data_IF_484909025863
#
_entry.id   IF_484909025863
#
_cell.length_a   1.000
_cell.length_b   1.000
_cell.length_c   1.000
_cell.angle_alpha   90.00
_cell.angle_beta   90.00
_cell.angle_gamma   90.00
#
_symmetry.space_group_name_H-M   'P 1'
#
loop_
_entity.id
_entity.type
_entity.pdbx_description
1 polymer ?
#
# COMPACT_ATOMS: atom_id res chain seq x y z
N UNK A 1 -54.36 -11.82 -0.48
CA UNK A 1 -52.96 -12.89 0.47
C UNK A 1 -52.11 -12.34 0.70
N UNK A 2 -51.26 -11.58 2.24
CA UNK A 2 -50.53 -11.01 2.08
C UNK A 2 -48.68 -11.55 2.14
N UNK A 3 -47.79 -11.13 1.52
CA UNK A 3 -46.68 -11.55 1.67
C UNK A 3 -45.79 -10.84 2.71
N UNK A 4 -45.02 -12.00 3.17
CA UNK A 4 -43.92 -11.35 3.93
C UNK A 4 -42.77 -10.57 3.29
N UNK A 5 -42.80 -9.76 3.15
CA UNK A 5 -41.30 -9.30 2.43
C UNK A 5 -40.14 -9.08 3.11
N UNK A 6 -39.37 -10.05 3.83
CA UNK A 6 -38.02 -10.11 4.38
C UNK A 6 -37.09 -8.90 4.19
N UNK A 7 -36.98 -7.86 4.56
CA UNK A 7 -35.53 -7.36 4.33
C UNK A 7 -34.01 -7.67 4.05
N UNK A 8 -33.78 -7.86 2.80
CA UNK A 8 -32.56 -8.79 2.93
C UNK A 8 -31.67 -8.21 3.24
N UNK A 9 -31.05 -8.97 3.98
CA UNK A 9 -30.36 -8.31 5.26
C UNK A 9 -28.76 -7.96 4.35
N UNK A 10 -27.85 -6.16 4.91
CA UNK A 10 -27.11 -6.30 3.98
C UNK A 10 -25.45 -7.10 4.32
N UNK A 11 -25.36 -8.33 3.62
CA UNK A 11 -24.33 -8.71 4.04
C UNK A 11 -22.96 -7.79 4.36
N UNK A 12 -22.51 -7.92 5.49
CA UNK A 12 -21.55 -7.07 6.16
C UNK A 12 -20.22 -7.59 5.24
N UNK A 13 -19.96 -6.65 4.35
CA UNK A 13 -18.67 -7.24 3.87
C UNK A 13 -17.41 -7.58 4.77
N UNK A 14 -16.32 -8.53 4.15
CA UNK A 14 -15.69 -8.79 5.11
C UNK A 14 -14.61 -7.73 5.41
N UNK A 15 -13.83 -8.18 6.91
CA UNK A 15 -13.14 -7.06 7.22
C UNK A 15 -12.28 -6.96 5.93
N UNK A 16 -12.36 -6.26 4.87
CA UNK A 16 -10.79 -5.42 4.31
C UNK A 16 -10.58 -4.40 5.30
N UNK A 17 -8.87 -4.16 5.53
CA UNK A 17 -8.05 -3.25 5.70
C UNK A 17 -8.51 -1.90 5.36
N UNK A 18 -8.75 -1.31 6.01
CA UNK A 18 -9.34 0.67 5.66
C UNK A 18 -8.20 1.26 4.55
N UNK A 19 -7.36 0.40 4.20
CA UNK A 19 -6.54 0.66 2.90
C UNK A 19 -6.44 -0.46 1.84
N UNK A 20 -6.68 -0.04 0.73
CA UNK A 20 -6.79 -0.98 -0.40
C UNK A 20 -5.44 -1.55 -0.52
N UNK A 21 -5.46 -2.45 -1.34
CA UNK A 21 -4.30 -3.71 -1.19
C UNK A 21 -2.75 -2.90 -1.93
N UNK A 22 -2.96 -2.05 -3.18
CA UNK A 22 -2.21 -0.92 -2.93
C UNK A 22 -1.12 -0.02 -2.42
N UNK A 23 -1.67 -0.04 -0.75
CA UNK A 23 -1.33 0.58 0.03
C UNK A 23 -0.61 -0.82 0.96
N UNK A 24 -0.75 -2.07 1.12
CA UNK A 24 0.29 -3.13 1.38
C UNK A 24 1.43 -2.97 0.38
N UNK A 25 1.09 -3.38 -1.04
CA UNK A 25 2.21 -3.10 -1.80
C UNK A 25 3.33 -2.24 -1.90
N UNK A 26 3.22 -0.93 -1.61
CA UNK A 26 4.07 0.18 -1.02
C UNK A 26 4.76 -0.18 0.10
N UNK A 27 4.21 -1.34 1.06
CA UNK A 27 4.67 -1.25 2.43
C UNK A 27 5.51 -2.32 1.93
N UNK A 28 5.57 -3.55 1.60
CA UNK A 28 6.20 -4.78 1.11
C UNK A 28 7.49 -4.35 0.35
N UNK A 29 7.63 -3.67 -0.95
CA UNK A 29 8.44 -2.61 -1.45
C UNK A 29 9.43 -2.18 -0.74
N UNK A 30 8.57 -1.13 -0.14
CA UNK A 30 9.69 -0.52 1.08
C UNK A 30 10.61 -1.10 2.00
N UNK A 31 9.83 -2.07 2.82
CA UNK A 31 10.14 -3.50 3.57
C UNK A 31 11.41 -4.27 2.94
N UNK A 32 11.41 -4.71 1.47
CA UNK A 32 12.26 -5.29 0.99
C UNK A 32 13.58 -4.53 0.67
N UNK A 33 13.63 -3.44 -0.05
CA UNK A 33 14.32 -2.30 -0.34
C UNK A 33 15.33 -1.86 1.19
N UNK A 34 14.69 -1.65 2.57
CA UNK A 34 14.97 -1.56 3.96
C UNK A 34 16.20 -2.51 4.40
N UNK A 35 15.40 -4.28 4.27
CA UNK A 35 16.35 -5.12 4.40
C UNK A 35 17.20 -5.70 3.31
N UNK A 36 17.37 -5.36 1.70
CA UNK A 36 18.29 -5.35 1.29
C UNK A 36 19.09 -4.68 1.24
N UNK A 37 18.69 -2.96 1.71
CA UNK A 37 20.03 -2.34 1.83
C UNK A 37 21.30 -2.69 3.16
N UNK A 38 20.26 -3.28 4.32
CA UNK A 38 20.87 -3.72 5.72
C UNK A 38 21.87 -4.77 5.12
N UNK A 39 21.09 -5.42 4.57
CA UNK A 39 21.68 -6.76 4.63
C UNK A 39 23.16 -6.10 3.35
N UNK A 40 23.07 -5.65 2.18
CA UNK A 40 24.47 -5.28 1.73
C UNK A 40 25.32 -4.28 2.56
N UNK A 41 25.39 -3.39 3.43
CA UNK A 41 25.29 -2.64 4.28
C UNK A 41 26.20 -3.74 5.33
N UNK A 42 25.88 -4.58 6.16
CA UNK A 42 26.53 -5.62 6.32
C UNK A 42 27.57 -6.44 6.03
N UNK A 43 27.17 -6.92 4.84
CA UNK A 43 28.20 -7.68 4.01
C UNK A 43 29.32 -6.24 3.80
N UNK A 44 29.26 -5.06 3.49
CA UNK A 44 30.53 -4.51 3.29
C UNK A 44 30.99 -4.08 4.57
N UNK A 45 30.22 -4.14 5.39
CA UNK A 45 31.06 -3.52 6.89
C UNK A 45 32.16 -4.97 7.12
N UNK A 46 31.39 -6.60 7.30
CA UNK A 46 32.48 -7.57 7.39
C UNK A 46 33.34 -7.58 6.07
N UNK A 47 33.45 -6.96 5.45
CA UNK A 47 34.05 -6.92 4.10
C UNK A 47 35.13 -6.05 4.38
N UNK A 48 34.54 -4.91 4.59
CA UNK A 48 36.15 -4.00 5.00
C UNK A 48 36.84 -4.32 6.19
N UNK A 49 35.74 -4.90 7.14
CA UNK A 49 36.62 -5.66 8.83
C UNK A 49 37.69 -6.41 7.67
N UNK A 50 37.42 -7.52 7.40
CA UNK A 50 37.89 -8.65 6.68
C UNK A 50 38.94 -8.82 6.01
N UNK A 51 38.73 -7.57 4.89
CA UNK A 51 39.77 -6.92 3.59
C UNK A 51 40.67 -6.04 4.41
N UNK A 52 40.19 -5.36 4.50
CA UNK A 52 41.06 -3.99 5.05
C UNK A 52 41.43 -3.79 6.07
N UNK A 53 41.36 -4.44 6.77
CA UNK A 53 42.09 -4.71 8.66
C UNK A 53 42.87 -5.89 8.22
N UNK A 54 42.98 -6.68 7.29
CA UNK A 54 43.31 -8.41 7.35
C UNK A 54 44.46 -7.49 6.39
N UNK A 55 44.44 -6.89 5.30
CA UNK A 55 45.77 -6.53 4.21
C UNK A 55 46.54 -5.65 5.33
N UNK A 56 45.92 -4.77 5.91
CA UNK A 56 46.82 -4.02 6.96
C UNK A 56 48.00 -4.45 8.14
N UNK A 57 47.04 -5.69 8.00
CA UNK A 57 48.15 -6.47 9.65
C UNK A 57 49.11 -7.58 9.14
N UNK A 58 49.14 -7.97 7.39
CA UNK A 58 49.90 -9.04 7.09
C UNK A 58 51.26 -8.19 7.01
N UNK A 59 51.75 -9.46 7.02
CA UNK A 59 53.48 -9.23 6.81
C UNK A 59 54.10 -9.05 5.10
N UNK A 60 52.94 -9.26 4.43
CA UNK A 60 52.94 -8.16 2.97
C UNK A 60 52.27 -7.10 2.19
N UNK A 61 52.12 -6.46 3.30
CA UNK A 61 51.32 -5.25 3.27
C UNK A 61 51.34 -4.51 1.50
N UNK A 62 50.12 -4.63 0.88
CA UNK A 62 50.39 -3.73 -0.34
C UNK A 62 49.20 -2.86 -0.38
N UNK A 63 49.41 -1.77 -0.59
CA UNK A 63 48.82 -0.39 -1.14
C UNK A 63 47.65 -0.98 -2.11
N UNK A 64 47.99 -1.29 -3.04
CA UNK A 64 47.24 -1.49 -4.30
C UNK A 64 46.18 -2.67 -3.64
N UNK A 65 46.24 -3.72 -2.32
CA UNK A 65 45.16 -4.15 -2.28
C UNK A 65 44.63 -3.80 -1.22
N UNK A 66 45.13 -3.07 -0.75
CA UNK A 66 44.38 -2.31 0.21
C UNK A 66 43.09 -1.23 -0.36
N UNK A 67 43.60 -0.60 -0.83
CA UNK A 67 42.61 0.81 -1.80
C UNK A 67 41.58 -0.30 -2.46
N UNK A 68 41.97 -1.44 -3.34
CA UNK A 68 40.57 -1.85 -3.86
C UNK A 68 39.80 -2.88 -2.85
N UNK A 69 40.26 -3.45 -1.55
CA UNK A 69 39.03 -3.78 -0.79
C UNK A 69 38.42 -2.80 -0.17
N UNK A 70 39.07 -1.35 0.07
CA UNK A 70 38.48 0.18 0.46
C UNK A 70 37.48 0.83 0.07
N UNK A 71 37.78 0.59 -1.29
CA UNK A 71 36.99 1.04 -2.26
C UNK A 71 35.95 0.05 -2.48
N UNK A 72 35.97 -0.79 -2.96
CA UNK A 72 34.98 -2.13 -2.63
C UNK A 72 34.02 -2.04 -1.70
N UNK A 73 33.97 -1.88 -0.71
CA UNK A 73 33.36 -1.69 0.79
C UNK A 73 32.84 -0.37 0.61
N UNK A 74 33.02 0.91 0.03
CA UNK A 74 32.88 2.47 0.25
C UNK A 74 31.44 2.01 -0.69
N UNK A 75 31.86 1.34 -2.17
CA UNK A 75 30.50 1.21 -2.96
C UNK A 75 29.39 0.35 -2.29
N UNK A 76 29.88 -0.80 -2.30
CA UNK A 76 29.15 -1.65 -1.22
C UNK A 76 28.03 -0.76 -0.20
N UNK A 77 28.51 0.32 0.48
CA UNK A 77 28.17 0.83 1.85
C UNK A 77 26.90 2.13 1.40
N UNK A 78 27.55 2.80 0.03
CA UNK A 78 26.92 3.98 -0.87
C UNK A 78 25.47 2.75 -1.64
N UNK A 79 25.82 1.90 -2.21
CA UNK A 79 24.40 0.98 -2.36
C UNK A 79 23.79 0.66 -1.61
N UNK A 80 23.94 0.20 -0.27
CA UNK A 80 23.22 -0.44 0.83
C UNK A 80 22.83 0.93 1.21
N UNK A 81 23.03 2.18 1.40
CA UNK A 81 23.17 3.06 1.96
C UNK A 81 21.75 3.43 1.26
N UNK A 82 21.86 3.84 0.13
CA UNK A 82 20.88 4.57 -1.27
C UNK A 82 19.51 3.31 -0.80
N UNK A 83 19.58 2.31 -0.85
CA UNK A 83 18.59 1.26 -0.77
C UNK A 83 17.81 1.24 0.36
N UNK A 84 18.80 1.31 1.40
CA UNK A 84 18.37 1.91 3.31
C UNK A 84 17.15 3.05 3.08
N UNK A 85 17.99 4.28 2.42
CA UNK A 85 17.79 5.02 2.41
C UNK A 85 16.16 5.42 2.04
N UNK A 86 16.20 4.81 0.57
CA UNK A 86 14.66 4.83 -0.08
C UNK A 86 14.17 4.36 0.45
N UNK A 87 13.93 2.83 0.78
CA UNK A 87 12.99 2.12 1.51
C UNK A 87 12.62 2.15 3.17
N UNK A 88 13.89 3.48 3.94
CA UNK A 88 13.20 4.21 5.15
C UNK A 88 12.28 5.18 4.55
N UNK A 89 12.52 6.37 3.59
CA UNK A 89 11.69 7.02 3.23
C UNK A 89 10.49 6.75 2.93
N UNK A 90 10.36 5.48 2.20
CA UNK A 90 9.04 5.28 1.87
C UNK A 90 8.21 4.17 2.99
N UNK A 91 9.00 4.04 4.23
CA UNK A 91 8.03 3.29 5.37
C UNK A 91 7.93 4.99 5.68
N UNK A 92 8.59 6.10 5.63
CA UNK A 92 8.27 7.22 6.65
C UNK A 92 7.44 7.87 5.68
N UNK A 93 7.13 7.80 4.57
CA UNK A 93 6.00 8.38 3.85
C UNK A 93 4.48 7.57 4.62
N UNK A 94 4.54 6.36 4.59
CA UNK A 94 3.63 5.81 4.76
C UNK A 94 2.75 5.52 6.31
N UNK A 95 4.31 6.02 6.98
CA UNK A 95 3.54 6.50 8.18
C UNK A 95 2.79 8.01 8.29
N UNK A 96 3.22 9.10 7.60
CA UNK A 96 2.57 10.34 7.20
C UNK A 96 1.12 10.09 6.23
N UNK A 97 0.99 9.26 5.70
CA UNK A 97 -0.53 8.66 4.94
C UNK A 97 -1.14 8.18 5.76
N UNK A 98 -0.72 7.18 7.13
CA UNK A 98 -1.63 6.84 7.61
C UNK A 98 -1.94 7.99 8.93
N UNK A 99 -1.15 8.78 9.31
CA UNK A 99 -1.29 9.79 9.87
C UNK A 99 -2.32 10.97 9.36
N UNK A 100 -1.86 11.18 8.15
CA UNK A 100 -2.90 11.66 7.31
C UNK A 100 -4.55 11.21 6.68
N UNK A 101 -4.23 9.84 6.77
CA UNK A 101 -5.47 9.19 6.67
C UNK A 101 -6.37 9.07 8.10
N UNK A 102 -5.98 9.24 8.81
CA UNK A 102 -6.47 9.28 10.36
C UNK A 102 -7.29 10.88 10.66
N UNK A 103 -6.19 11.72 10.19
CA UNK A 103 -6.73 12.99 10.46
C UNK A 103 -7.73 13.49 9.05
N UNK A 104 -7.54 13.19 8.09
CA UNK A 104 -8.63 13.32 6.54
C UNK A 104 -9.83 12.20 7.12
N UNK A 105 -9.86 10.76 7.93
CA UNK A 105 -10.97 10.30 7.75
C UNK A 105 -11.94 10.90 9.08
N UNK A 106 -11.28 11.42 9.76
CA UNK A 106 -11.84 12.29 10.96
C UNK A 106 -12.29 13.78 10.53
N UNK A 107 -12.51 13.71 9.32
CA UNK A 107 -12.94 15.01 8.50
C UNK A 107 -13.82 14.55 7.16
N UNK A 108 -13.62 13.35 6.33
CA UNK A 108 -14.18 13.54 5.02
C UNK A 108 -13.65 11.79 4.98
N UNK A 109 -14.98 11.19 4.62
CA UNK A 109 -15.51 10.10 3.93
C UNK A 109 -14.89 9.96 2.47
N UNK A 110 -13.59 9.74 2.49
CA UNK A 110 -13.39 9.74 0.94
C UNK A 110 -12.04 8.67 0.95
N UNK A 111 -12.19 7.61 1.12
CA UNK A 111 -11.81 6.19 0.90
C UNK A 111 -12.46 6.16 -1.16
N UNK A 112 -10.94 5.51 -1.10
CA UNK A 112 -10.99 5.31 -2.57
C UNK A 112 -12.34 4.54 -2.91
N UNK A 113 -12.85 3.32 -1.89
CA UNK A 113 -13.45 2.69 -1.40
C UNK A 113 -15.19 3.33 -1.45
N UNK A 114 -14.92 4.20 -0.65
CA UNK A 114 -16.68 5.20 -0.95
C UNK A 114 -16.59 5.58 -1.83
N UNK A 115 -15.83 5.73 -3.22
CA UNK A 115 -15.88 6.28 -4.39
C UNK A 115 -16.24 5.18 -5.06
N UNK A 116 -15.73 4.14 -5.30
CA UNK A 116 -16.46 2.92 -6.36
C UNK A 116 -17.67 2.44 -5.17
N UNK A 117 -17.83 2.19 -4.28
CA UNK A 117 -19.12 1.75 -3.85
C UNK A 117 -20.45 2.84 -4.29
N UNK A 118 -20.22 4.12 -3.60
CA UNK A 118 -20.87 5.03 -4.76
C UNK A 118 -20.50 5.27 -6.33
N UNK A 119 -19.89 4.16 -6.83
CA UNK A 119 -19.88 4.31 -8.20
C UNK A 119 -20.45 2.54 -9.06
N UNK A 120 -21.12 1.97 -7.95
CA UNK A 120 -21.99 0.95 -8.49
C UNK A 120 -23.41 1.86 -9.19
N UNK A 121 -23.35 1.35 -10.40
CA UNK A 121 -24.64 1.85 -10.80
C UNK A 121 -25.82 1.77 -10.22
N UNK A 122 -26.85 2.65 -9.64
CA UNK A 122 -27.69 2.86 -8.97
C UNK A 122 -28.46 2.25 -10.22
N UNK A 123 -28.51 0.66 -10.42
CA UNK A 123 -29.66 0.06 -11.21
C UNK A 123 -31.32 0.98 -11.08
N UNK A 124 -31.03 1.60 -12.45
CA UNK A 124 -32.48 2.30 -12.53
C UNK A 124 -33.54 1.88 -13.01
N UNK A 125 -34.71 1.00 -12.69
CA UNK A 125 -35.80 0.52 -13.61
C UNK A 125 -37.01 1.63 -13.78
N UNK A 126 -36.96 1.87 -15.08
CA UNK A 126 -37.70 2.54 -15.99
C UNK A 126 -38.89 2.29 -15.74
N UNK A 127 -39.96 2.90 -15.21
CA UNK A 127 -41.63 2.33 -15.28
C UNK A 127 -42.02 2.35 -16.49
N UNK A 128 -42.82 1.32 -16.72
CA UNK A 128 -43.63 1.03 -18.24
C UNK A 128 -44.89 1.89 -18.39
N UNK A 129 -45.25 2.58 -17.63
CA UNK A 129 -46.05 3.47 -17.77
C UNK A 129 -46.51 5.31 -17.46
N UNK A 130 -45.17 5.58 -16.60
CA UNK A 130 -44.87 6.99 -16.72
C UNK A 130 -43.85 6.88 -17.07
N UNK A 131 -43.08 6.49 -17.58
CA UNK A 131 -41.40 6.49 -18.01
C UNK A 131 -40.51 6.79 -16.86
N UNK A 132 -40.29 7.18 -15.17
CA UNK A 132 -40.27 7.47 -14.25
C UNK A 132 -38.85 6.31 -14.14
N UNK A 133 -37.95 7.52 -14.19
CA UNK A 133 -36.51 6.37 -13.42
C UNK A 133 -36.82 6.06 -12.04
N UNK A 134 -36.56 4.94 -11.24
CA UNK A 134 -37.54 4.39 -9.78
C UNK A 134 -36.06 3.56 -9.20
N UNK A 135 -35.21 3.26 -8.48
CA UNK A 135 -34.68 2.48 -7.64
C UNK A 135 -34.86 0.97 -7.72
N UNK A 136 -34.15 0.29 -7.89
CA UNK A 136 -34.54 -1.39 -8.31
C UNK A 136 -34.95 -1.70 -6.99
N UNK A 137 -34.53 -1.31 -5.53
CA UNK A 137 -35.32 -1.53 -4.82
C UNK A 137 -36.85 -1.40 -4.40
N UNK A 138 -37.70 -0.60 -4.89
CA UNK A 138 -39.21 -0.49 -5.17
C UNK A 138 -39.96 -0.91 -6.24
N UNK A 139 -40.78 -1.94 -5.48
CA UNK A 139 -41.86 -2.70 -6.20
C UNK A 139 -42.81 -2.05 -7.44
N UNK A 140 -43.01 -0.55 -6.81
CA UNK A 140 -43.95 0.50 -7.38
C UNK A 140 -43.38 1.94 -7.31
N UNK A 141 -43.88 2.70 -8.84
CA UNK A 141 -43.24 3.46 -8.94
C UNK A 141 -43.91 4.39 -8.50
N UNK A 142 -42.65 5.28 -7.15
CA UNK A 142 -42.68 6.47 -6.43
C UNK A 142 -43.73 7.71 -7.22
N UNK A 143 -44.06 7.65 -8.90
CA UNK A 143 -44.60 8.50 -9.34
C UNK A 143 -46.39 8.40 -9.46
N UNK A 144 -46.72 7.49 -9.98
CA UNK A 144 -48.04 6.70 -10.19
C UNK A 144 -48.42 5.60 -9.38
N UNK A 145 -48.05 4.72 -8.54
CA UNK A 145 -48.16 4.10 -7.82
C UNK A 145 -48.28 2.61 -8.73
N UNK A 146 -48.19 2.56 -9.65
CA UNK A 146 -47.89 1.25 -11.05
C UNK A 146 -46.53 0.63 -10.33
N UNK A 147 -46.88 -0.58 -11.11
CA UNK A 147 -45.45 -1.64 -11.07
C UNK A 147 -44.55 -0.91 -11.87
N UNK A 148 -43.06 -1.20 -11.15
CA UNK A 148 -41.85 -0.39 -12.16
C UNK A 148 -41.99 -1.84 -13.18
#
# INVERSE_FOLDING_TARGET
>A
MSYPYAPTQPQRASPSLPFGWGAVTVLLIGALFTIVGIVIILYAFFGFLMGTIGAATSSSFSVMSFFQSFFGAIILFVIGGVLAGVGGWMVRLWWIFLLVGVVAGAGSANTARDREVSRGPAIQIRCTKCGRLNPEWVQFCMGCQNPV
#
